data_IF_011400230213
#
_entry.id   IF_011400230213
#
_cell.length_a   1.000
_cell.length_b   1.000
_cell.length_c   1.000
_cell.angle_alpha   90.00
_cell.angle_beta   90.00
_cell.angle_gamma   90.00
#
_symmetry.space_group_name_H-M   'P 1'
#
loop_
_entity.id
_entity.type
_entity.pdbx_description
1 polymer ?
#
# COMPACT_ATOMS: atom_id res chain seq x y z
N UNK A 1 22.50 -55.16 27.24
CA UNK A 1 21.49 -54.76 26.17
C UNK A 1 22.37 -54.38 25.05
N UNK A 2 22.48 -54.72 23.53
CA UNK A 2 23.46 -54.00 23.06
C UNK A 2 22.48 -52.95 22.41
N UNK A 3 22.84 -51.39 22.22
CA UNK A 3 22.37 -50.49 21.70
C UNK A 3 22.55 -50.67 20.14
N UNK A 4 21.23 -50.61 19.14
CA UNK A 4 21.97 -50.87 17.42
C UNK A 4 22.16 -49.54 17.84
N UNK A 5 23.25 -49.11 16.33
CA UNK A 5 23.74 -47.86 16.33
C UNK A 5 22.93 -47.81 14.46
N UNK A 6 22.33 -46.66 14.23
CA UNK A 6 22.14 -46.24 13.28
C UNK A 6 22.82 -46.36 12.03
N UNK A 7 22.55 -46.97 10.93
CA UNK A 7 23.65 -47.51 9.45
C UNK A 7 24.04 -45.74 8.90
N UNK A 8 25.12 -45.89 8.05
CA UNK A 8 25.71 -44.86 7.34
C UNK A 8 24.30 -44.76 6.18
N UNK A 9 23.61 -46.14 5.57
CA UNK A 9 23.14 -45.73 4.46
C UNK A 9 22.08 -45.02 5.14
N UNK A 10 21.30 -45.35 6.47
CA UNK A 10 20.14 -44.80 6.92
C UNK A 10 19.76 -43.30 6.73
N UNK A 11 21.55 -42.54 7.55
CA UNK A 11 21.20 -41.24 7.50
C UNK A 11 21.38 -40.66 6.58
N UNK A 12 22.43 -41.26 5.35
CA UNK A 12 22.40 -40.69 3.91
C UNK A 12 21.07 -40.69 3.04
N UNK A 13 20.27 -41.48 3.21
CA UNK A 13 19.04 -42.02 2.73
C UNK A 13 18.20 -40.47 3.11
N UNK A 14 18.19 -40.38 4.51
CA UNK A 14 17.92 -39.18 5.40
C UNK A 14 17.85 -37.98 4.72
N UNK A 15 18.84 -37.89 4.72
CA UNK A 15 19.07 -36.25 4.64
C UNK A 15 18.60 -36.30 2.50
N UNK A 16 18.80 -36.96 1.88
CA UNK A 16 18.75 -37.28 0.34
C UNK A 16 17.17 -36.41 0.23
N UNK A 17 16.19 -37.27 1.26
CA UNK A 17 14.67 -37.21 0.88
C UNK A 17 14.87 -35.52 1.59
N UNK A 18 15.54 -35.03 3.33
CA UNK A 18 15.23 -33.93 3.41
C UNK A 18 14.99 -32.97 2.40
N UNK A 19 16.15 -32.74 1.81
CA UNK A 19 16.84 -31.82 0.81
C UNK A 19 15.80 -31.37 -0.29
N UNK A 20 15.10 -32.93 -0.68
CA UNK A 20 13.92 -32.76 -1.62
C UNK A 20 12.65 -31.97 -1.13
N UNK A 21 13.03 -32.75 -0.01
CA UNK A 21 11.31 -31.45 0.65
C UNK A 21 11.63 -30.31 1.18
N UNK A 22 12.69 -29.63 1.60
CA UNK A 22 13.06 -28.58 1.69
C UNK A 22 12.87 -28.20 0.33
N UNK A 23 13.50 -28.01 -1.17
CA UNK A 23 13.39 -27.71 -2.07
C UNK A 23 11.67 -27.43 -2.35
N UNK A 24 11.12 -28.75 -2.09
CA UNK A 24 9.18 -28.06 -2.52
C UNK A 24 8.69 -27.37 -1.42
N UNK A 25 9.05 -27.36 0.11
CA UNK A 25 8.37 -26.32 1.01
C UNK A 25 8.60 -25.08 0.78
N UNK A 26 9.94 -24.88 0.12
CA UNK A 26 10.23 -23.56 0.30
C UNK A 26 9.88 -22.23 -1.19
N UNK A 27 9.13 -22.98 -1.91
CA UNK A 27 8.48 -22.37 -2.67
C UNK A 27 6.99 -21.97 -2.81
N UNK A 28 6.50 -22.95 -2.23
CA UNK A 28 5.11 -22.60 -1.90
C UNK A 28 4.72 -22.03 -0.23
N UNK A 29 5.95 -22.16 0.06
CA UNK A 29 5.88 -20.71 1.41
C UNK A 29 6.29 -19.47 1.01
N UNK A 30 7.12 -19.17 0.51
CA UNK A 30 7.34 -18.05 -0.41
C UNK A 30 5.54 -17.57 -1.39
N UNK A 31 5.10 -18.04 -1.94
CA UNK A 31 3.73 -18.05 -2.42
C UNK A 31 3.39 -17.88 -1.40
N UNK A 32 2.75 -18.33 0.08
CA UNK A 32 2.00 -18.41 0.91
C UNK A 32 2.15 -16.54 1.80
N UNK A 33 3.43 -16.57 2.07
CA UNK A 33 3.97 -15.14 2.42
C UNK A 33 3.48 -13.82 1.26
N UNK A 34 3.42 -13.94 0.21
CA UNK A 34 2.73 -13.04 -0.65
C UNK A 34 1.66 -13.07 -0.74
N UNK A 35 0.39 -14.25 -0.68
CA UNK A 35 -0.62 -14.06 -0.37
C UNK A 35 -1.16 -13.07 0.80
N UNK A 36 -0.37 -14.02 2.00
CA UNK A 36 -1.01 -13.42 3.92
C UNK A 36 -0.62 -11.86 3.50
N UNK A 37 0.67 -11.20 2.73
CA UNK A 37 0.79 -9.70 2.82
C UNK A 37 -0.09 -8.98 1.64
N UNK A 38 -0.77 -9.44 0.60
CA UNK A 38 -1.33 -8.96 -0.21
C UNK A 38 -2.91 -8.78 0.57
N UNK A 39 -3.54 -9.73 1.07
CA UNK A 39 -4.66 -9.88 1.80
C UNK A 39 -4.55 -8.34 3.30
N UNK A 40 -3.21 -8.76 3.92
CA UNK A 40 -3.26 -8.00 4.97
C UNK A 40 -3.24 -6.46 4.29
N UNK A 41 -2.91 -6.11 3.03
CA UNK A 41 -2.52 -4.54 2.40
C UNK A 41 -4.01 -4.44 1.82
N UNK A 42 -4.74 -5.40 1.71
CA UNK A 42 -6.16 -5.07 1.18
C UNK A 42 -6.96 -4.90 2.46
N UNK A 43 -6.95 -5.60 3.56
CA UNK A 43 -7.64 -4.81 4.87
C UNK A 43 -7.06 -4.01 5.39
N UNK A 44 -6.14 -3.43 4.95
CA UNK A 44 -5.17 -2.20 5.40
C UNK A 44 -6.50 -0.66 4.81
N UNK A 45 -6.40 -1.38 3.42
CA UNK A 45 -6.85 -0.47 2.71
C UNK A 45 -8.33 -0.60 3.01
N UNK A 46 -8.67 -1.13 3.19
CA UNK A 46 -10.32 -1.40 3.50
C UNK A 46 -10.38 -0.15 4.85
N UNK A 47 -9.80 -0.88 6.06
CA UNK A 47 -9.81 -0.24 6.83
C UNK A 47 -9.49 1.27 6.66
N UNK A 48 -8.93 1.94 6.15
CA UNK A 48 -8.00 3.37 5.98
C UNK A 48 -9.48 3.73 5.33
N UNK A 49 -10.31 3.02 4.44
CA UNK A 49 -11.09 3.63 3.30
C UNK A 49 -12.63 3.91 4.13
N UNK A 50 -13.07 2.60 5.37
CA UNK A 50 -14.74 3.20 6.60
C UNK A 50 -13.71 4.04 7.16
N UNK A 51 -12.48 4.69 7.79
CA UNK A 51 -12.36 5.48 8.45
C UNK A 51 -12.39 6.67 7.47
N UNK A 52 -11.91 6.64 6.86
CA UNK A 52 -12.05 8.45 5.69
C UNK A 52 -14.04 8.53 5.46
N UNK A 53 -14.69 7.67 5.14
CA UNK A 53 -15.76 7.39 5.17
C UNK A 53 -16.39 7.58 6.63
N UNK A 54 -16.46 7.27 7.70
CA UNK A 54 -16.37 8.11 9.25
C UNK A 54 -16.20 9.54 9.42
N UNK A 55 -15.00 10.06 8.37
CA UNK A 55 -15.02 11.81 8.54
C UNK A 55 -15.47 12.35 7.74
N UNK A 56 -15.65 11.53 6.74
CA UNK A 56 -16.60 12.26 5.32
C UNK A 56 -17.94 12.58 6.66
N UNK A 57 -18.47 11.92 7.15
CA UNK A 57 -19.92 11.71 7.45
C UNK A 57 -20.14 13.09 8.63
N UNK A 58 -19.13 13.12 9.12
CA UNK A 58 -18.90 14.09 10.70
C UNK A 58 -18.48 15.28 9.86
N UNK A 59 -17.26 15.65 8.72
CA UNK A 59 -16.81 16.78 8.91
C UNK A 59 -17.19 17.56 7.41
N UNK A 60 -18.33 16.83 6.49
CA UNK A 60 -18.57 17.01 5.23
C UNK A 60 -17.56 16.98 4.33
N UNK A 61 -16.26 16.77 4.35
CA UNK A 61 -15.54 16.70 3.44
C UNK A 61 -14.32 15.73 3.79
N UNK A 62 -13.83 15.32 2.78
CA UNK A 62 -12.25 14.41 2.76
C UNK A 62 -11.26 15.03 3.41
N UNK A 63 -10.62 14.73 3.73
CA UNK A 63 -9.43 14.98 4.57
C UNK A 63 -8.38 15.72 3.27
N UNK A 64 -7.79 16.71 3.69
CA UNK A 64 -7.32 16.96 2.55
C UNK A 64 -6.29 17.71 2.62
N UNK A 65 -4.62 17.45 2.67
CA UNK A 65 -3.53 18.03 2.46
C UNK A 65 -3.38 19.43 1.85
N UNK A 66 -2.92 20.69 2.23
CA UNK A 66 -2.82 22.00 1.68
C UNK A 66 -1.22 22.04 1.69
N UNK A 67 -0.85 21.39 0.71
CA UNK A 67 0.20 22.23 0.20
C UNK A 67 -0.38 22.66 -1.19
N UNK A 68 0.43 23.85 -1.75
CA UNK A 68 0.07 24.38 -3.00
C UNK A 68 -0.14 23.47 -4.08
N UNK A 69 0.34 22.10 -4.13
CA UNK A 69 0.86 21.32 -5.21
C UNK A 69 0.03 19.85 -4.97
N UNK A 70 -0.20 18.93 -5.64
CA UNK A 70 -0.71 18.09 -6.22
C UNK A 70 0.25 16.80 -5.61
N UNK A 71 0.77 17.10 -4.49
CA UNK A 71 1.97 15.80 -4.32
C UNK A 71 1.95 15.00 -4.35
N UNK A 72 2.25 13.35 -4.81
CA UNK A 72 2.53 12.25 -4.49
C UNK A 72 2.79 11.80 -2.72
N UNK A 73 2.38 11.63 -2.20
CA UNK A 73 3.11 11.75 -0.67
C UNK A 73 1.96 10.28 0.01
N UNK A 74 2.39 9.95 1.21
CA UNK A 74 1.99 8.46 1.65
C UNK A 74 0.56 9.04 2.26
N UNK A 75 -0.05 8.08 2.67
CA UNK A 75 -1.56 7.92 2.91
C UNK A 75 -1.64 8.55 4.35
N UNK A 76 -0.22 8.07 5.46
CA UNK A 76 0.09 8.15 6.91
C UNK A 76 0.44 9.75 7.04
N UNK A 77 0.85 10.59 6.29
CA UNK A 77 1.44 11.90 6.10
C UNK A 77 -0.04 13.01 6.17
N UNK A 78 -0.94 12.52 5.27
CA UNK A 78 -1.85 12.89 4.88
C UNK A 78 -2.98 12.72 5.81
N UNK A 79 -3.34 11.64 6.58
CA UNK A 79 -4.29 11.20 6.91
C UNK A 79 -3.79 10.64 8.05
N UNK A 80 -2.76 10.85 9.30
CA UNK A 80 -2.48 10.78 10.43
C UNK A 80 -1.63 11.69 10.95
N UNK A 81 -1.67 12.23 11.99
CA UNK A 81 -0.59 13.30 12.85
C UNK A 81 0.56 12.60 13.04
N UNK A 82 1.08 12.84 12.62
CA UNK A 82 2.65 12.35 12.70
C UNK A 82 3.58 13.42 13.26
N UNK A 83 4.59 13.21 13.61
CA UNK A 83 5.61 14.03 13.96
C UNK A 83 6.03 15.19 12.88
N UNK A 84 5.32 15.45 12.16
CA UNK A 84 5.76 15.83 11.37
C UNK A 84 5.51 17.31 10.88
N UNK A 85 6.42 18.85 10.86
CA UNK A 85 5.55 20.16 10.93
C UNK A 85 4.61 20.44 9.36
N UNK A 86 4.96 19.59 8.92
CA UNK A 86 4.25 20.42 7.44
C UNK A 86 2.79 20.56 7.40
N UNK A 87 1.74 20.29 8.91
CA UNK A 87 0.22 20.25 8.61
C UNK A 87 -0.08 21.12 9.82
N UNK A 88 0.03 22.73 9.78
CA UNK A 88 -0.05 23.43 10.95
C UNK A 88 -1.85 23.39 11.41
N UNK A 89 -2.59 22.53 10.72
CA UNK A 89 -4.46 22.44 10.62
C UNK A 89 -4.57 20.74 10.28
N UNK A 90 -4.03 20.23 11.08
CA UNK A 90 -4.69 18.71 10.68
C UNK A 90 -5.60 18.48 10.74
N UNK A 91 -6.63 17.81 10.17
CA UNK A 91 -7.39 17.13 9.92
C UNK A 91 -7.71 16.11 8.92
N UNK A 92 -7.29 15.09 9.63
CA UNK A 92 -8.04 13.56 9.00
C UNK A 92 -8.16 12.21 10.29
N UNK A 93 -7.65 10.96 9.75
CA UNK A 93 -8.74 10.42 10.17
C UNK A 93 -8.11 10.02 11.89
N UNK A 94 -6.55 9.67 12.11
CA UNK A 94 -6.14 9.40 13.21
C UNK A 94 -6.01 10.16 14.03
N UNK A 95 -6.11 9.99 15.31
CA UNK A 95 -6.03 9.06 16.03
C UNK A 95 -8.19 9.40 16.28
N UNK A 96 -9.12 9.97 15.84
CA UNK A 96 -10.16 10.06 15.60
C UNK A 96 -11.28 8.99 14.84
N UNK A 97 -10.79 8.59 13.82
CA UNK A 97 -11.28 7.62 12.91
C UNK A 97 -11.01 6.13 12.68
N UNK A 98 -9.94 5.90 13.18
CA UNK A 98 -9.00 4.68 13.54
C UNK A 98 -7.91 5.01 14.48
N UNK A 99 -7.86 3.44 14.77
CA UNK A 99 -7.20 3.31 15.77
C UNK A 99 -5.36 3.48 15.93
N UNK A 100 -5.19 2.69 14.85
CA UNK A 100 -3.95 2.45 14.47
C UNK A 100 -3.69 2.89 12.90
N UNK A 101 -2.65 3.72 12.37
CA UNK A 101 -2.41 3.94 10.92
C UNK A 101 -1.66 2.57 10.73
N UNK A 102 -2.72 1.83 9.26
CA UNK A 102 -1.95 0.67 9.10
C UNK A 102 -0.29 0.85 8.12
N UNK A 103 1.04 0.53 8.37
CA UNK A 103 1.82 -0.13 7.52
C UNK A 103 2.35 -1.18 7.05
N UNK A 104 3.13 -0.74 5.78
CA UNK A 104 3.21 -2.04 4.90
C UNK A 104 4.35 -3.04 5.52
N UNK A 105 3.76 -4.52 5.34
CA UNK A 105 4.35 -5.08 5.88
C UNK A 105 5.92 -5.80 4.96
N UNK A 106 6.26 -4.92 4.41
CA UNK A 106 7.28 -4.93 3.82
C UNK A 106 8.48 -3.94 3.58
N UNK A 107 7.54 -2.62 3.16
CA UNK A 107 8.25 -1.87 2.83
C UNK A 107 7.73 -0.65 4.61
N UNK A 108 8.79 -0.08 5.33
CA UNK A 108 9.24 -0.09 6.77
C UNK A 108 9.40 1.34 6.29
N UNK A 109 8.50 2.48 6.26
CA UNK A 109 9.71 4.20 6.44
C UNK A 109 10.60 4.42 7.42
N UNK A 110 12.00 4.50 6.16
CA UNK A 110 12.68 5.34 6.86
C UNK A 110 12.22 6.65 7.65
N UNK A 111 12.01 6.94 8.60
CA UNK A 111 11.02 8.31 9.20
C UNK A 111 12.00 9.36 9.17
N UNK A 112 13.29 9.28 8.17
CA UNK A 112 14.35 10.21 8.83
C UNK A 112 14.22 11.73 7.94
N UNK A 113 13.20 12.42 8.04
CA UNK A 113 13.30 13.67 7.59
C UNK A 113 11.56 14.45 7.96
N UNK A 114 11.99 15.70 8.41
CA UNK A 114 10.81 16.54 8.91
C UNK A 114 10.32 17.32 7.76
N UNK A 115 11.00 16.92 6.81
CA UNK A 115 10.26 17.52 5.59
C UNK A 115 9.12 17.17 4.28
N UNK A 116 7.89 17.65 4.28
CA UNK A 116 6.79 16.65 3.71
C UNK A 116 6.99 16.76 2.03
N UNK A 117 8.22 17.47 1.58
CA UNK A 117 8.68 17.87 0.60
C UNK A 117 9.89 17.08 -0.33
N UNK A 118 10.93 16.30 0.73
CA UNK A 118 11.83 15.90 0.28
C UNK A 118 11.77 13.96 0.01
N UNK A 119 10.42 13.80 0.21
CA UNK A 119 9.55 12.76 -0.37
C UNK A 119 9.18 12.59 -1.82
N UNK A 120 8.72 13.65 -2.49
CA UNK A 120 8.41 13.66 -3.66
C UNK A 120 8.96 13.25 -4.88
N UNK A 121 9.71 12.35 -4.48
CA UNK A 121 10.26 10.79 -6.15
C UNK A 121 9.42 9.91 -5.24
N UNK A 122 8.37 9.78 -5.99
CA UNK A 122 7.69 7.97 -6.37
C UNK A 122 8.47 6.67 -6.37
N UNK A 123 9.92 7.07 -6.69
CA UNK A 123 10.99 6.05 -6.14
C UNK A 123 11.03 5.69 -4.73
N UNK A 124 10.67 6.72 -3.81
CA UNK A 124 11.09 6.36 -2.73
C UNK A 124 9.94 5.84 -1.79
N UNK A 125 8.47 5.38 -2.44
CA UNK A 125 7.37 5.13 -2.32
C UNK A 125 6.87 3.65 -2.58
N UNK A 126 7.89 2.72 -3.04
CA UNK A 126 7.45 1.64 -4.06
C UNK A 126 7.13 0.31 -2.81
N UNK A 127 6.02 0.96 -2.56
CA UNK A 127 5.06 -0.34 -1.30
C UNK A 127 4.48 -0.17 -0.63
N UNK A 128 4.00 0.84 0.04
CA UNK A 128 3.40 1.70 0.78
C UNK A 128 2.02 2.59 0.13
N UNK A 129 1.16 3.11 1.45
CA UNK A 129 -0.10 3.05 1.13
C UNK A 129 0.01 4.74 0.79
N UNK A 130 -1.14 5.09 -0.43
CA UNK A 130 -0.89 6.61 -1.27
C UNK A 130 -2.69 6.80 -0.95
N UNK A 131 -2.28 7.95 -0.67
CA UNK A 131 -4.17 8.74 -0.60
C UNK A 131 -4.06 10.06 -1.76
N UNK A 132 -4.66 9.97 -2.37
CA UNK A 132 -5.02 10.59 -3.36
C UNK A 132 -6.78 11.81 -3.23
N UNK A 133 -6.31 12.74 -3.26
CA UNK A 133 -7.65 13.28 -3.18
C UNK A 133 -7.94 14.34 -4.33
N UNK A 134 -9.16 14.76 -4.84
CA UNK A 134 -9.34 15.72 -6.26
C UNK A 134 -9.59 17.07 -4.91
N UNK A 135 -8.82 17.73 -5.52
CA UNK A 135 -8.54 19.35 -4.62
C UNK A 135 -9.74 19.68 -5.11
N UNK A 136 -10.79 19.90 -3.49
CA UNK A 136 -11.94 20.71 -2.89
C UNK A 136 -11.03 21.67 -2.36
N UNK A 137 -11.61 22.72 -3.01
CA UNK A 137 -11.98 23.85 -1.50
C UNK A 137 -12.50 23.43 -0.93
N UNK A 138 -11.88 23.42 0.43
CA UNK A 138 -12.49 22.97 1.58
C UNK A 138 -14.09 22.25 2.36
N UNK A 139 -14.91 22.71 1.43
CA UNK A 139 -16.44 22.58 1.48
C UNK A 139 -17.14 22.12 0.16
N UNK A 140 -16.36 21.33 -0.79
CA UNK A 140 -17.35 21.28 -2.05
C UNK A 140 -17.79 20.05 -1.86
N UNK A 141 -19.33 19.71 -1.73
CA UNK A 141 -20.45 18.62 -1.57
C UNK A 141 -19.60 17.27 -2.36
N UNK A 142 -19.22 17.48 -3.68
CA UNK A 142 -18.54 16.77 -4.77
C UNK A 142 -17.27 16.49 -4.64
N UNK A 143 -16.54 15.61 -3.86
CA UNK A 143 -15.39 15.22 -3.12
C UNK A 143 -15.45 13.91 -4.04
N UNK A 144 -14.01 13.62 -4.08
CA UNK A 144 -13.86 12.27 -4.77
C UNK A 144 -12.53 11.80 -4.23
N UNK A 145 -11.42 10.47 -3.74
CA UNK A 145 -10.43 10.38 -3.50
C UNK A 145 -10.13 9.20 -3.68
N UNK A 146 -9.00 8.59 -4.20
CA UNK A 146 -8.41 7.34 -4.05
C UNK A 146 -7.41 6.96 -3.22
N UNK A 147 -6.98 6.06 -2.88
CA UNK A 147 -6.25 5.11 -2.42
C UNK A 147 -5.36 4.36 -3.28
N UNK A 148 -4.23 3.99 -3.13
CA UNK A 148 -3.41 2.85 -3.57
C UNK A 148 -2.55 1.95 -3.16
N UNK A 149 -2.37 0.84 -3.06
CA UNK A 149 -1.69 0.37 -2.58
C UNK A 149 -0.61 -0.78 -3.53
N UNK A 150 1.08 -1.15 -3.19
CA UNK A 150 1.83 -2.26 -4.16
C UNK A 150 1.29 -3.61 -4.08
N UNK A 151 0.83 -4.27 -4.66
CA UNK A 151 1.07 -5.82 -4.31
C UNK A 151 1.57 -6.52 -5.04
N UNK A 152 1.81 -7.57 -4.23
CA UNK A 152 3.14 -8.36 -5.12
C UNK A 152 2.42 -9.39 -5.73
N UNK A 153 0.83 -10.07 -6.33
CA UNK A 153 0.17 -10.53 -7.04
C UNK A 153 -0.41 -10.24 -8.64
N UNK A 154 -0.63 -10.16 -9.34
CA UNK A 154 -1.19 -9.70 -10.12
C UNK A 154 -3.10 -10.01 -10.14
N UNK A 155 -3.75 -11.22 -9.27
CA UNK A 155 -4.69 -10.95 -9.53
C UNK A 155 -5.54 -10.02 -8.60
N UNK A 156 -4.40 -9.78 -7.56
CA UNK A 156 -5.45 -8.14 -7.02
C UNK A 156 -5.15 -6.86 -7.25
N UNK A 157 -4.75 -6.61 -8.59
CA UNK A 157 -4.26 -5.49 -9.11
C UNK A 157 -5.94 -4.95 -9.89
N UNK A 158 -5.97 -3.80 -9.56
CA UNK A 158 -7.24 -3.26 -11.03
C UNK A 158 -7.13 -3.44 -12.76
N UNK A 159 -7.86 -3.75 -13.21
CA UNK A 159 -7.95 -3.93 -14.19
C UNK A 159 -7.98 -2.59 -15.13
N UNK A 160 -8.94 -1.40 -14.34
CA UNK A 160 -9.13 -0.70 -15.14
C UNK A 160 -8.07 0.81 -14.95
N UNK A 161 -6.83 0.13 -15.19
CA UNK A 161 -5.68 1.67 -14.71
C UNK A 161 -5.71 2.98 -15.85
N UNK A 162 -6.07 2.50 -16.91
CA UNK A 162 -5.82 3.69 -17.69
C UNK A 162 -7.10 4.59 -17.20
N UNK A 163 -8.06 4.73 -17.12
CA UNK A 163 -9.17 5.11 -16.32
C UNK A 163 -8.49 5.93 -15.18
N UNK A 164 -7.70 5.03 -13.94
CA UNK A 164 -7.76 5.68 -12.66
C UNK A 164 -6.15 6.66 -13.21
N UNK A 165 -5.42 6.29 -14.26
CA UNK A 165 -4.17 7.35 -14.85
C UNK A 165 -4.71 8.63 -15.22
N UNK A 166 -5.83 8.65 -15.52
CA UNK A 166 -6.51 10.12 -16.43
C UNK A 166 -7.11 10.27 -15.48
N UNK A 167 -7.87 9.83 -14.72
CA UNK A 167 -8.39 10.49 -13.38
C UNK A 167 -7.69 11.38 -12.26
N UNK A 168 -6.72 10.81 -11.66
CA UNK A 168 -5.53 11.73 -11.43
C UNK A 168 -4.72 12.61 -11.69
N UNK A 169 -4.64 12.32 -12.97
CA UNK A 169 -3.58 13.25 -13.84
C UNK A 169 -4.85 14.60 -13.92
N UNK A 170 -6.70 14.44 -14.46
CA UNK A 170 -7.58 15.12 -14.40
C UNK A 170 -7.70 15.73 -12.84
N UNK A 171 -7.26 15.26 -11.76
CA UNK A 171 -6.78 15.74 -10.59
C UNK A 171 -5.48 16.89 -10.37
N UNK A 172 -5.00 16.79 -11.21
CA UNK A 172 -3.50 17.53 -11.25
C UNK A 172 -2.55 16.60 -10.80
N UNK A 173 -2.39 15.74 -10.65
CA UNK A 173 -1.15 14.21 -9.90
C UNK A 173 -0.26 14.26 -11.02
N UNK A 174 0.87 14.68 -10.65
CA UNK A 174 1.92 13.94 -11.93
C UNK A 174 2.28 12.68 -11.67
N UNK A 175 2.08 11.56 -12.68
CA UNK A 175 2.27 10.14 -12.26
C UNK A 175 3.81 9.75 -13.10
N UNK A 176 4.60 10.89 -13.34
CA UNK A 176 5.58 10.25 -14.33
C UNK A 176 6.75 9.30 -13.16
N UNK A 177 6.53 9.04 -12.60
CA UNK A 177 7.41 7.83 -11.23
C UNK A 177 6.73 6.98 -10.99
N UNK A 178 5.29 6.50 -11.01
CA UNK A 178 4.40 5.58 -10.58
C UNK A 178 3.61 5.08 -12.09
N UNK A 179 4.33 4.10 -12.90
CA UNK A 179 3.82 3.57 -14.07
C UNK A 179 2.99 2.40 -13.31
N UNK A 180 1.35 2.89 -13.73
CA UNK A 180 0.33 2.21 -13.40
C UNK A 180 0.42 0.82 -14.53
N UNK A 181 -0.08 -0.17 -14.66
CA UNK A 181 0.21 -1.63 -14.91
C UNK A 181 -1.37 -1.92 -15.59
N UNK A 182 -1.30 -2.07 -17.08
CA UNK A 182 -3.13 -1.80 -17.69
C UNK A 182 -3.02 -3.90 -17.78
N UNK A 183 -2.02 -4.03 -17.97
CA UNK A 183 -2.01 -5.76 -18.68
C UNK A 183 -1.10 -6.57 -18.10
N UNK A 184 -1.43 -8.07 -18.00
CA UNK A 184 -0.71 -8.81 -17.35
C UNK A 184 1.05 -9.04 -18.18
N UNK A 185 0.75 -8.88 -19.27
CA UNK A 185 2.17 -9.65 -19.77
C UNK A 185 2.92 -8.16 -20.48
N UNK A 186 2.90 -7.18 -19.86
CA UNK A 186 3.74 -5.88 -20.04
C UNK A 186 5.35 -5.88 -19.42
N UNK A 187 6.44 -6.61 -20.08
CA UNK A 187 7.37 -6.50 -19.46
C UNK A 187 8.41 -5.83 -18.48
N UNK A 188 8.11 -4.38 -18.80
CA UNK A 188 8.06 -3.04 -18.43
C UNK A 188 7.38 -2.78 -17.18
N UNK A 189 6.65 -3.72 -16.69
CA UNK A 189 5.90 -3.40 -15.83
C UNK A 189 6.23 -3.81 -14.49
N UNK A 190 6.93 -3.17 -13.64
CA UNK A 190 7.34 -4.14 -12.38
C UNK A 190 6.35 -4.14 -11.02
N UNK A 191 5.57 -3.11 -11.19
CA UNK A 191 4.49 -2.54 -9.75
C UNK A 191 3.25 -2.95 -10.28
N UNK A 192 2.66 -3.94 -9.62
CA UNK A 192 1.30 -4.27 -9.49
C UNK A 192 0.43 -3.59 -8.32
N UNK A 193 -0.31 -2.51 -8.50
CA UNK A 193 -1.20 -1.84 -8.02
C UNK A 193 -2.75 -2.34 -7.37
N UNK A 194 -3.17 -1.94 -6.06
CA UNK A 194 -4.66 -2.16 -5.83
C UNK A 194 -5.10 -0.60 -5.80
N UNK A 195 -6.16 -0.42 -6.16
CA UNK A 195 -6.84 0.88 -6.40
C UNK A 195 -8.40 1.03 -6.08
N UNK A 196 -8.43 1.71 -4.22
CA UNK A 196 -9.74 1.97 -3.92
C UNK A 196 -10.23 3.31 -4.15
N UNK A 197 -11.29 3.65 -4.80
CA UNK A 197 -11.86 5.29 -4.69
C UNK A 197 -13.42 5.24 -4.01
N UNK A 198 -13.39 6.28 -3.36
CA UNK A 198 -14.71 6.63 -2.93
C UNK A 198 -15.26 7.99 -3.37
N UNK A 199 -16.43 8.27 -4.05
CA UNK A 199 -17.04 9.65 -4.46
C UNK A 199 -18.38 9.94 -3.50
N UNK A 200 -18.61 11.00 -3.27
CA UNK A 200 -20.01 11.40 -2.96
C UNK A 200 -20.69 12.08 -4.08
N UNK A 201 -22.10 12.07 -4.14
CA UNK A 201 -22.75 12.51 -5.36
C UNK A 201 -24.11 13.97 -4.31
#
# INVERSE_FOLDING_TARGET
MRRGGFTIIEVLTVIMVFSILIGISGYAYSVALKRTRDQQRISDLNNIKSAIELYYLDIKSFPAFYSGSNQITLAEYQLAPGTFNCVNNYRGIWPSFIQNFPRDPLSKLNQSGNDCTSLATASAHKGEYLYFVKNAPSLSPKSEYMLMALVERINNVNTNVTQESSTLSSWGYALDDISLCDQVNDSLCSHNYKLLSGKNN
#
